data_IF_581120706068
#
_entry.id   IF_581120706068
#
_cell.length_a   1.000
_cell.length_b   1.000
_cell.length_c   1.000
_cell.angle_alpha   90.00
_cell.angle_beta   90.00
_cell.angle_gamma   90.00
#
_symmetry.space_group_name_H-M   'P 1'
#
loop_
_entity.id
_entity.type
_entity.pdbx_description
1 polymer ?
#
# COMPACT_ATOMS: atom_id res chain seq x y z
N UNK A 1 -96.83 -11.33 21.91
CA UNK A 1 -95.78 -12.63 21.65
C UNK A 1 -94.58 -12.60 21.31
N UNK A 2 -93.80 -11.63 22.27
CA UNK A 2 -92.65 -11.29 20.67
C UNK A 2 -91.21 -11.98 21.54
N UNK A 3 -90.87 -12.63 20.52
CA UNK A 3 -89.75 -13.46 20.55
C UNK A 3 -88.41 -12.86 20.59
N UNK A 4 -87.64 -12.82 21.48
CA UNK A 4 -85.99 -11.57 21.67
C UNK A 4 -85.13 -12.63 21.14
N UNK A 5 -84.41 -12.50 20.45
CA UNK A 5 -83.53 -13.14 19.54
C UNK A 5 -81.81 -12.33 19.96
N UNK A 6 -80.99 -13.23 21.16
CA UNK A 6 -79.88 -12.90 21.50
C UNK A 6 -78.91 -12.96 20.78
N UNK A 7 -77.88 -11.88 20.20
CA UNK A 7 -77.35 -11.85 19.20
C UNK A 7 -75.71 -12.87 20.04
N UNK A 8 -75.06 -13.67 19.92
CA UNK A 8 -73.50 -13.86 20.87
C UNK A 8 -72.94 -13.28 19.78
N UNK A 9 -72.20 -12.49 20.07
CA UNK A 9 -71.21 -11.59 19.76
C UNK A 9 -69.66 -12.29 19.35
N UNK A 10 -69.35 -12.89 18.26
CA UNK A 10 -68.24 -14.12 18.83
C UNK A 10 -66.99 -12.74 18.52
N UNK A 11 -65.99 -12.84 19.63
CA UNK A 11 -64.73 -11.95 19.77
C UNK A 11 -63.65 -12.88 19.11
N UNK A 12 -63.13 -12.17 17.57
CA UNK A 12 -62.14 -12.89 16.98
C UNK A 12 -60.71 -12.41 17.69
N UNK A 13 -59.66 -13.11 18.45
CA UNK A 13 -58.73 -12.91 18.83
C UNK A 13 -57.64 -12.76 17.52
N UNK A 14 -56.87 -11.84 17.06
CA UNK A 14 -56.16 -11.82 15.76
C UNK A 14 -55.14 -11.97 16.81
N UNK A 15 -54.28 -13.13 16.72
CA UNK A 15 -53.07 -13.36 17.17
C UNK A 15 -51.68 -12.64 16.00
N UNK A 16 -51.62 -11.85 16.35
CA UNK A 16 -50.06 -11.12 15.27
C UNK A 16 -48.87 -11.64 15.44
N UNK A 17 -48.16 -12.57 14.61
CA UNK A 17 -47.15 -12.86 15.02
C UNK A 17 -46.50 -12.15 14.23
N UNK A 18 -45.47 -11.54 15.07
CA UNK A 18 -44.15 -10.52 14.56
C UNK A 18 -43.13 -11.61 14.16
N UNK A 19 -42.94 -11.39 12.91
CA UNK A 19 -41.75 -11.97 12.32
C UNK A 19 -40.56 -10.97 12.26
N UNK A 20 -39.61 -11.00 14.18
CA UNK A 20 -38.32 -10.11 13.74
C UNK A 20 -37.79 -10.48 12.50
N UNK A 21 -37.02 -9.53 12.20
CA UNK A 21 -36.06 -9.88 11.05
C UNK A 21 -34.97 -10.14 11.53
N UNK A 22 -34.55 -11.93 11.22
CA UNK A 22 -33.21 -12.12 11.82
C UNK A 22 -32.50 -11.76 11.00
N UNK A 23 -31.48 -10.17 11.07
CA UNK A 23 -30.73 -9.93 10.65
C UNK A 23 -29.49 -10.87 10.92
N UNK A 24 -28.85 -11.57 10.11
CA UNK A 24 -27.86 -12.25 10.22
C UNK A 24 -26.92 -11.41 10.10
N UNK A 25 -26.08 -10.81 10.34
CA UNK A 25 -24.46 -9.91 10.32
C UNK A 25 -23.77 -11.05 9.80
N UNK A 26 -23.30 -11.57 8.67
CA UNK A 26 -22.86 -12.15 8.22
C UNK A 26 -21.62 -11.06 8.18
N UNK A 27 -20.91 -11.27 9.62
CA UNK A 27 -19.71 -10.16 9.34
C UNK A 27 -18.78 -11.57 8.38
N UNK A 28 -18.78 -10.89 7.09
CA UNK A 28 -17.72 -11.39 6.12
C UNK A 28 -16.21 -10.56 6.82
N UNK A 29 -15.60 -12.05 7.73
CA UNK A 29 -14.05 -11.59 7.98
C UNK A 29 -13.27 -11.43 6.66
N UNK A 30 -12.92 -9.91 6.20
CA UNK A 30 -12.29 -9.99 5.19
C UNK A 30 -10.89 -10.13 5.68
N UNK A 31 -10.35 -11.21 5.43
CA UNK A 31 -9.28 -11.61 5.70
C UNK A 31 -8.16 -10.78 5.05
N UNK A 32 -7.92 -9.80 5.79
CA UNK A 32 -6.25 -8.24 5.07
C UNK A 32 -5.16 -9.54 5.18
N UNK A 33 -5.22 -8.88 3.59
CA UNK A 33 -3.92 -9.69 2.81
C UNK A 33 -2.75 -10.01 3.64
N UNK A 34 -1.79 -10.76 4.12
CA UNK A 34 -0.86 -10.79 4.88
C UNK A 34 0.33 -9.81 4.16
N UNK A 35 1.42 -9.28 5.35
CA UNK A 35 2.07 -8.37 4.65
C UNK A 35 3.26 -8.73 3.89
N UNK A 36 3.20 -9.82 3.40
CA UNK A 36 4.00 -10.89 2.66
C UNK A 36 3.21 -10.55 1.08
N UNK A 37 2.10 -10.72 1.15
CA UNK A 37 1.00 -11.09 0.06
C UNK A 37 0.97 -9.57 -0.35
N UNK A 38 0.87 -8.61 0.72
CA UNK A 38 1.02 -7.27 0.39
C UNK A 38 1.99 -6.92 -0.34
N UNK A 39 3.52 -7.16 -0.23
CA UNK A 39 4.77 -6.96 -0.45
C UNK A 39 4.74 -8.04 -2.20
N UNK A 40 4.60 -8.83 -2.42
CA UNK A 40 4.00 -9.46 -3.12
C UNK A 40 3.32 -9.11 -4.66
N UNK A 41 2.23 -8.56 -4.11
CA UNK A 41 1.35 -7.83 -4.78
C UNK A 41 1.84 -6.36 -5.65
N UNK A 42 2.31 -5.70 -4.80
CA UNK A 42 3.19 -4.28 -5.14
C UNK A 42 4.40 -4.38 -5.80
N UNK A 43 5.45 -5.52 -5.89
CA UNK A 43 6.41 -5.78 -6.68
C UNK A 43 5.95 -6.43 -8.16
N UNK A 44 5.01 -7.44 -8.25
CA UNK A 44 4.07 -8.26 -9.11
C UNK A 44 3.79 -6.77 -10.13
N UNK A 45 2.64 -5.66 -9.51
CA UNK A 45 2.35 -4.43 -10.03
C UNK A 45 3.46 -3.82 -10.50
N UNK A 46 4.26 -3.71 -9.85
CA UNK A 46 5.73 -2.51 -9.82
C UNK A 46 6.38 -3.11 -11.32
N UNK A 47 6.78 -4.35 -11.33
CA UNK A 47 7.30 -5.16 -12.50
C UNK A 47 6.66 -4.94 -13.73
N UNK A 48 5.67 -5.13 -14.09
CA UNK A 48 4.98 -4.72 -15.12
C UNK A 48 4.17 -3.77 -15.35
N UNK A 49 4.51 -2.53 -14.65
CA UNK A 49 4.88 -1.52 -15.33
C UNK A 49 5.41 -0.52 -15.48
N UNK A 50 5.83 0.81 -16.07
CA UNK A 50 6.76 1.55 -15.48
C UNK A 50 7.14 1.53 -14.58
N UNK A 51 8.31 1.59 -14.41
CA UNK A 51 8.99 1.97 -13.59
C UNK A 51 9.80 3.04 -12.44
N UNK A 52 9.78 4.24 -13.64
CA UNK A 52 10.05 5.48 -13.83
C UNK A 52 9.66 6.40 -12.35
N UNK A 53 10.27 6.83 -11.77
CA UNK A 53 9.64 7.62 -10.67
C UNK A 53 9.37 9.44 -11.48
N UNK A 54 7.58 9.08 -11.43
CA UNK A 54 6.77 9.87 -11.54
C UNK A 54 5.75 10.00 -11.30
N UNK A 55 5.38 11.67 -10.71
CA UNK A 55 3.81 11.39 -10.35
C UNK A 55 2.68 10.85 -10.38
N UNK A 56 2.57 9.98 -12.10
CA UNK A 56 1.48 9.42 -11.88
C UNK A 56 1.73 7.52 -11.64
N UNK A 57 3.10 7.03 -11.86
CA UNK A 57 3.50 6.52 -11.37
C UNK A 57 3.81 6.27 -9.92
N UNK A 58 3.96 6.94 -9.13
CA UNK A 58 3.42 6.94 -7.62
C UNK A 58 1.99 6.69 -6.92
N UNK A 59 1.54 7.56 -8.11
CA UNK A 59 0.09 7.80 -7.63
C UNK A 59 -0.67 6.36 -8.15
N UNK A 60 -0.38 5.76 -9.33
CA UNK A 60 -0.75 4.26 -9.63
C UNK A 60 -0.66 3.21 -8.13
N UNK A 61 0.76 3.39 -7.64
CA UNK A 61 0.84 2.43 -6.26
C UNK A 61 0.33 3.06 -4.94
N UNK A 62 -0.16 3.85 -4.96
CA UNK A 62 -1.23 4.08 -3.55
C UNK A 62 -1.75 3.77 -2.79
N UNK A 63 -2.03 2.78 -3.21
CA UNK A 63 -2.56 1.51 -2.26
C UNK A 63 -2.04 0.81 -1.61
N UNK A 64 -0.68 0.36 -2.28
CA UNK A 64 0.32 0.16 -0.98
C UNK A 64 1.00 0.77 -0.25
N UNK A 65 0.92 2.04 -0.44
CA UNK A 65 1.69 2.71 0.52
C UNK A 65 1.33 3.42 1.61
N UNK A 66 1.71 4.00 2.33
CA UNK A 66 1.05 3.95 3.55
C UNK A 66 0.93 5.66 3.66
N UNK A 67 -0.08 6.63 3.92
CA UNK A 67 0.03 8.10 4.20
C UNK A 67 1.13 9.07 4.52
N UNK A 68 2.33 8.25 5.23
CA UNK A 68 3.34 9.10 5.19
C UNK A 68 4.44 8.83 4.55
N UNK A 69 4.55 7.66 3.47
CA UNK A 69 5.29 7.33 2.94
C UNK A 69 4.64 8.30 1.15
N UNK A 70 3.37 7.88 0.90
CA UNK A 70 3.18 8.64 -0.74
C UNK A 70 3.08 10.19 -0.22
N UNK A 71 3.16 10.77 1.09
CA UNK A 71 3.23 12.30 1.49
C UNK A 71 4.58 12.41 1.23
N UNK A 72 5.40 12.29 1.44
CA UNK A 72 6.91 12.07 1.28
C UNK A 72 7.18 12.19 -0.29
N UNK A 73 7.10 11.18 -1.07
CA UNK A 73 7.08 10.90 -2.19
C UNK A 73 6.59 12.27 -3.27
N UNK A 74 5.33 12.26 -2.97
CA UNK A 74 4.55 13.42 -3.61
C UNK A 74 5.31 14.55 -3.24
N UNK A 75 5.98 15.12 -1.48
CA UNK A 75 6.35 16.53 -1.58
C UNK A 75 7.78 16.23 -2.68
N UNK A 76 8.18 15.53 -2.68
CA UNK A 76 9.41 15.26 -3.25
C UNK A 76 9.61 15.83 -4.90
N UNK A 77 8.25 15.82 -5.41
CA UNK A 77 8.23 16.64 -6.76
C UNK A 77 8.04 17.93 -6.60
N UNK A 78 7.36 18.42 -5.45
CA UNK A 78 7.28 19.61 -5.20
C UNK A 78 8.41 20.84 -5.17
N UNK A 79 9.26 19.61 -4.67
CA UNK A 79 10.82 20.60 -4.19
C UNK A 79 11.66 20.01 -5.16
N UNK A 80 11.27 19.48 -6.34
CA UNK A 80 12.17 19.43 -7.82
C UNK A 80 11.53 20.53 -8.53
N UNK A 81 9.94 20.84 -8.70
CA UNK A 81 9.71 21.63 -9.38
C UNK A 81 9.88 22.61 -8.55
N UNK A 82 10.09 23.49 -7.13
CA UNK A 82 10.73 24.79 -6.61
C UNK A 82 12.19 25.04 -6.82
N UNK A 83 12.86 23.69 -7.06
CA UNK A 83 14.22 24.10 -7.40
C UNK A 83 14.39 24.57 -8.79
N UNK A 84 13.54 23.70 -9.61
CA UNK A 84 13.36 23.94 -11.65
C UNK A 84 13.30 25.37 -11.75
N UNK A 85 12.31 25.78 -10.38
CA UNK A 85 11.71 27.22 -11.30
C UNK A 85 12.99 28.54 -10.65
N UNK A 86 13.46 27.62 -9.46
CA UNK A 86 14.58 28.58 -8.94
C UNK A 86 15.71 28.92 -10.17
N UNK A 87 15.99 27.82 -10.46
CA UNK A 87 17.37 27.58 -11.57
C UNK A 87 16.86 27.67 -12.86
N UNK A 88 15.75 28.43 -13.23
CA UNK A 88 16.12 27.71 -14.55
C UNK A 88 16.91 27.62 -16.10
N UNK A 89 18.20 28.06 -15.69
CA UNK A 89 19.34 27.56 -16.39
C UNK A 89 19.89 26.54 -16.12
N UNK A 90 19.53 25.68 -15.03
CA UNK A 90 20.10 24.14 -15.24
C UNK A 90 19.19 23.13 -15.49
N UNK A 91 20.57 22.06 -15.90
CA UNK A 91 19.52 21.31 -17.15
C UNK A 91 19.60 19.97 -15.98
N UNK A 92 19.80 19.75 -14.92
CA UNK A 92 20.02 19.23 -13.57
C UNK A 92 19.31 19.44 -12.64
N UNK A 93 18.33 18.27 -11.91
CA UNK A 93 17.74 18.98 -10.98
C UNK A 93 18.16 17.68 -9.83
N UNK A 94 18.74 17.89 -8.76
CA UNK A 94 20.00 17.57 -7.57
C UNK A 94 18.73 16.56 -7.33
N UNK A 95 17.34 15.81 -7.54
CA UNK A 95 17.18 15.01 -6.46
C UNK A 95 16.64 13.87 -6.96
N UNK A 96 15.44 12.82 -6.55
CA UNK A 96 15.93 11.65 -6.80
C UNK A 96 15.86 11.00 -7.76
N UNK A 97 16.99 10.17 -8.08
CA UNK A 97 17.30 9.48 -9.39
C UNK A 97 16.94 7.82 -9.32
N UNK A 98 16.49 7.45 -10.43
CA UNK A 98 15.76 6.32 -10.75
C UNK A 98 14.73 5.32 -9.83
N UNK A 99 14.54 4.65 -9.87
CA UNK A 99 13.25 4.18 -9.02
C UNK A 99 13.66 3.56 -7.28
N UNK A 100 12.56 4.64 -6.90
CA UNK A 100 12.83 4.76 -5.23
C UNK A 100 12.47 3.08 -4.54
N UNK A 101 11.62 2.61 -5.07
CA UNK A 101 11.24 1.18 -4.82
C UNK A 101 12.29 0.33 -5.07
N UNK A 102 13.19 0.15 -5.45
CA UNK A 102 14.16 -0.64 -6.00
C UNK A 102 15.07 -0.36 -4.81
N UNK A 103 15.35 1.01 -4.95
CA UNK A 103 16.99 1.61 -4.55
C UNK A 103 17.04 1.71 -5.85
N UNK A 104 17.56 2.01 -7.20
CA UNK A 104 18.37 1.87 -8.34
C UNK A 104 17.94 2.52 -9.56
N UNK A 105 19.30 2.46 -10.11
CA UNK A 105 19.15 3.73 -11.69
C UNK A 105 18.51 2.60 -12.72
N UNK A 106 19.13 1.51 -13.04
CA UNK A 106 18.75 0.22 -13.79
C UNK A 106 17.51 0.06 -13.32
N UNK A 107 16.76 -0.97 -13.86
CA UNK A 107 15.53 -1.58 -13.35
C UNK A 107 16.20 -3.01 -13.12
N UNK A 108 15.46 -3.48 -12.01
CA UNK A 108 15.81 -5.02 -12.16
C UNK A 108 14.94 -5.90 -12.87
N UNK A 109 15.08 -7.08 -13.22
CA UNK A 109 14.53 -8.05 -13.97
C UNK A 109 13.52 -9.01 -13.46
N UNK A 110 14.03 -9.00 -12.29
CA UNK A 110 13.00 -10.18 -11.09
C UNK A 110 13.26 -9.72 -9.38
N UNK A 111 12.17 -10.41 -8.78
CA UNK A 111 12.58 -10.32 -7.40
C UNK A 111 11.90 -11.61 -6.92
N UNK A 112 12.21 -12.02 -5.51
CA UNK A 112 11.97 -12.60 -4.79
C UNK A 112 11.30 -12.38 -3.48
N UNK A 113 10.48 -12.65 -2.58
CA UNK A 113 9.89 -11.82 -1.06
C UNK A 113 10.49 -13.00 -0.33
N UNK A 114 11.11 -12.64 0.49
CA UNK A 114 11.98 -13.69 1.41
C UNK A 114 11.02 -13.88 2.91
N UNK A 115 11.67 -13.82 4.17
CA UNK A 115 11.26 -13.74 5.25
C UNK A 115 10.34 -12.51 5.43
N UNK A 116 9.43 -13.01 6.20
CA UNK A 116 8.50 -12.47 7.22
C UNK A 116 8.81 -12.04 8.44
N UNK A 117 8.59 -10.69 9.28
CA UNK A 117 8.50 -10.41 10.70
C UNK A 117 7.82 -10.21 10.78
N UNK A 118 6.64 -10.31 11.86
CA UNK A 118 5.37 -9.86 12.35
C UNK A 118 5.48 -9.36 13.53
N UNK A 119 5.85 -7.59 14.13
CA UNK A 119 5.46 -7.74 15.99
C UNK A 119 4.47 -6.82 16.25
N UNK A 120 3.32 -7.01 16.18
CA UNK A 120 2.58 -5.56 16.56
C UNK A 120 1.62 -5.46 15.25
N UNK A 121 1.67 -4.10 15.11
CA UNK A 121 0.95 -3.51 14.10
C UNK A 121 2.38 -2.92 13.22
N UNK A 122 3.14 -3.59 13.23
CA UNK A 122 4.43 -3.60 12.61
C UNK A 122 5.21 -4.83 11.70
N UNK A 123 5.29 -4.65 10.51
CA UNK A 123 5.95 -5.84 10.02
C UNK A 123 7.28 -5.51 8.94
N UNK A 124 8.20 -6.55 9.02
CA UNK A 124 9.23 -6.37 8.09
C UNK A 124 9.40 -7.65 6.98
N UNK A 125 9.51 -7.41 5.95
CA UNK A 125 9.38 -8.30 4.53
C UNK A 125 10.60 -8.08 3.78
N UNK A 126 11.68 -9.06 3.63
CA UNK A 126 12.74 -9.24 3.01
C UNK A 126 12.28 -9.28 1.55
N UNK A 127 13.18 -8.65 0.49
CA UNK A 127 12.97 -8.83 -0.87
C UNK A 127 14.60 -8.87 -1.62
N UNK A 128 14.77 -9.88 -2.36
CA UNK A 128 15.98 -9.90 -3.14
C UNK A 128 15.36 -9.89 -4.62
N UNK A 129 16.20 -8.53 -5.25
CA UNK A 129 16.00 -8.07 -6.37
C UNK A 129 17.61 -8.73 -7.43
N UNK A 130 17.14 -8.94 -8.74
CA UNK A 130 18.05 -9.66 -9.31
C UNK A 130 17.91 -8.72 -10.56
N UNK A 131 19.09 -8.51 -11.04
CA UNK A 131 19.40 -8.18 -12.69
C UNK A 131 20.07 -9.28 -13.37
N UNK A 132 19.93 -9.00 -14.63
CA UNK A 132 20.41 -10.09 -15.63
C UNK A 132 21.61 -9.25 -15.98
N UNK A 133 22.68 -10.11 -15.21
CA UNK A 133 24.02 -10.03 -15.90
C UNK A 133 24.35 -10.01 -17.24
N UNK A 134 25.01 -8.54 -17.84
CA UNK A 134 25.51 -8.85 -19.68
C UNK A 134 26.65 -9.67 -19.21
N UNK A 135 26.49 -10.80 -19.55
CA UNK A 135 28.33 -11.32 -18.99
C UNK A 135 28.43 -11.93 -17.93
N UNK A 136 28.95 -13.26 -17.94
CA UNK A 136 29.52 -14.29 -17.02
C UNK A 136 28.42 -14.44 -15.71
N UNK A 137 27.94 -15.43 -15.59
CA UNK A 137 27.30 -16.17 -14.20
C UNK A 137 27.55 -15.29 -12.97
N UNK A 138 26.21 -14.57 -12.93
CA UNK A 138 26.11 -13.80 -11.90
C UNK A 138 25.48 -12.30 -11.75
N UNK A 139 24.02 -12.27 -12.36
CA UNK A 139 23.75 -10.90 -12.26
C UNK A 139 23.90 -10.29 -11.01
N UNK A 140 24.02 -8.96 -10.61
CA UNK A 140 23.82 -7.82 -9.67
C UNK A 140 22.58 -8.47 -9.00
N UNK A 141 22.69 -8.16 -7.69
CA UNK A 141 21.17 -8.61 -6.37
C UNK A 141 21.51 -7.52 -5.57
N UNK A 142 19.91 -7.30 -5.47
CA UNK A 142 20.18 -6.70 -3.99
C UNK A 142 19.32 -6.97 -2.76
N UNK A 143 19.27 -6.40 -2.01
CA UNK A 143 18.57 -6.99 -0.33
C UNK A 143 17.89 -6.11 0.03
N UNK A 144 16.71 -6.02 0.09
CA UNK A 144 15.54 -4.83 0.69
C UNK A 144 14.88 -5.40 2.02
N UNK A 145 14.66 -4.45 2.62
CA UNK A 145 13.64 -4.83 3.94
C UNK A 145 12.39 -3.72 3.60
N UNK A 146 11.31 -4.62 3.20
CA UNK A 146 10.50 -3.23 3.20
C UNK A 146 9.23 -3.63 4.61
N UNK A 147 9.77 -2.22 5.04
CA UNK A 147 8.96 -2.11 6.17
C UNK A 147 6.68 -1.70 6.26
N UNK A 148 6.33 -2.35 6.84
CA UNK A 148 5.02 -2.25 6.97
C UNK A 148 4.42 -1.80 8.09
N UNK A 149 3.55 -0.91 7.71
CA UNK A 149 2.71 -0.72 9.48
C UNK A 149 1.10 -1.44 8.88
N UNK A 150 0.12 -1.06 9.92
CA UNK A 150 -1.38 -1.43 9.81
C UNK A 150 -1.87 -0.51 9.92
N UNK A 151 -2.55 0.20 9.22
CA UNK A 151 -3.40 1.20 9.09
C UNK A 151 -4.95 0.95 8.52
N UNK A 152 -6.02 1.40 9.37
CA UNK A 152 -7.03 1.03 8.82
C UNK A 152 -7.74 -0.10 8.73
N UNK A 153 -6.57 -1.26 9.71
CA UNK A 153 -6.73 -2.73 9.69
C UNK A 153 -6.03 -3.39 8.07
N UNK A 154 -5.22 -2.88 7.31
CA UNK A 154 -4.53 -2.85 6.32
C UNK A 154 -3.31 -2.66 6.54
N UNK A 155 -2.24 -3.51 5.65
CA UNK A 155 -1.13 -3.44 5.96
C UNK A 155 -0.61 -2.56 4.60
N UNK A 156 0.20 -1.53 4.78
CA UNK A 156 0.28 -0.87 4.05
C UNK A 156 2.24 -0.62 3.62
N UNK A 157 2.85 -0.24 2.82
CA UNK A 157 4.53 -0.32 3.02
C UNK A 157 4.80 1.35 3.59
N UNK A 158 5.51 1.35 4.09
CA UNK A 158 5.70 2.75 4.83
C UNK A 158 7.05 3.27 4.77
N UNK A 159 7.97 2.09 4.83
CA UNK A 159 9.51 2.27 4.17
C UNK A 159 10.32 1.05 3.59
N UNK A 160 11.31 0.98 2.81
CA UNK A 160 11.89 0.39 2.19
C UNK A 160 13.36 0.88 2.69
N UNK A 161 14.26 -0.10 3.04
CA UNK A 161 15.62 0.02 3.73
C UNK A 161 16.67 -0.86 2.54
N UNK A 162 17.60 -0.36 2.04
CA UNK A 162 18.57 -1.18 1.28
C UNK A 162 19.37 -2.13 2.32
N UNK A 163 19.54 -3.05 2.34
CA UNK A 163 20.15 -3.91 3.81
C UNK A 163 22.02 -3.81 3.31
N UNK A 164 22.07 -3.79 1.84
CA UNK A 164 23.59 -3.71 1.03
C UNK A 164 24.05 -2.49 1.26
N UNK A 165 23.44 -1.02 1.43
CA UNK A 165 24.44 -0.70 1.43
C UNK A 165 23.98 0.76 2.61
N UNK A 166 22.88 0.36 3.67
CA UNK A 166 22.42 1.20 4.54
C UNK A 166 21.24 2.39 4.34
N UNK A 167 20.86 2.28 2.55
CA UNK A 167 19.74 3.14 2.48
C UNK A 167 18.46 3.47 2.97
N UNK A 168 17.75 4.45 3.44
CA UNK A 168 16.74 4.41 3.87
C UNK A 168 15.63 5.53 2.90
N UNK A 169 14.47 4.85 2.37
CA UNK A 169 13.83 5.63 1.71
C UNK A 169 12.98 6.72 2.24
N UNK A 170 12.91 6.63 3.41
CA UNK A 170 12.18 7.87 4.25
C UNK A 170 13.03 8.63 4.77
N UNK A 171 13.95 8.43 5.23
CA UNK A 171 15.31 9.11 5.49
C UNK A 171 15.81 9.97 4.58
N UNK A 172 15.86 9.51 3.26
CA UNK A 172 16.51 10.32 2.39
C UNK A 172 15.41 11.37 1.77
N UNK A 173 14.15 10.61 1.75
CA UNK A 173 13.31 11.68 1.27
C UNK A 173 13.20 13.02 2.70
N UNK A 174 13.21 12.69 3.78
CA UNK A 174 13.10 13.62 4.61
C UNK A 174 14.51 14.67 4.98
N UNK A 175 15.37 14.16 4.40
CA UNK A 175 17.05 15.25 4.19
C UNK A 175 16.41 15.87 3.33
N UNK A 176 17.01 17.62 4.05
CA UNK A 176 17.31 18.74 3.71
C UNK A 176 18.23 18.59 2.05
N UNK A 177 17.68 18.60 1.10
CA UNK A 177 18.40 18.53 0.15
C UNK A 177 18.56 19.72 -0.54
N UNK A 178 19.52 20.43 -0.76
CA UNK A 178 19.54 22.12 -1.37
C UNK A 178 18.45 22.86 -1.04
N UNK A 179 19.20 23.27 0.10
CA UNK A 179 18.07 24.65 0.42
C UNK A 179 19.34 25.43 -0.28
N UNK A 180 18.73 26.79 -0.86
CA UNK A 180 19.51 27.84 -1.68
C UNK A 180 20.38 28.25 -0.72
#
# INVERSE_FOLDING_TARGET
MHLHFSRRSISTVAVMLALLPIHSAFSQLQTSATPEAVVQSFYRFHFSHNMDFSRQNVQRRRQWLSPQLLGLLINEFHREDEYARAHPKESFVPYMEGDPFTNSQEYPSSFRVGKTVVSDEKANVSVLLLWKGRGKEGGDKRNLDIQLVREGGKWVINNILNKDNGDDLVANLKREKYLP
#
